data_IF_712955651484
#
_entry.id   IF_712955651484
#
_cell.length_a   1.000
_cell.length_b   1.000
_cell.length_c   1.000
_cell.angle_alpha   90.00
_cell.angle_beta   90.00
_cell.angle_gamma   90.00
#
_symmetry.space_group_name_H-M   'P 1'
#
loop_
_entity.id
_entity.type
_entity.pdbx_description
1 polymer ?
#
# COMPACT_ATOMS: atom_id res chain seq x y z
N UNK A 1 -14.14 5.68 -4.16
CA UNK A 1 -13.42 4.71 -3.34
C UNK A 1 -12.69 4.07 -3.18
N UNK A 2 -11.71 4.10 -2.31
CA UNK A 2 -10.07 3.75 -2.49
C UNK A 2 -10.57 2.05 -1.94
N UNK A 3 -9.61 1.28 -2.16
CA UNK A 3 -9.01 -0.16 -1.99
C UNK A 3 -7.75 -0.12 -1.27
N UNK A 4 -7.51 -0.42 -0.50
CA UNK A 4 -5.89 -0.87 -0.01
C UNK A 4 -5.69 -1.88 0.13
N UNK A 5 -4.26 -2.06 -0.48
CA UNK A 5 -3.54 -3.21 -0.22
C UNK A 5 -2.33 -2.99 0.26
N UNK A 6 -1.74 -4.33 0.79
CA UNK A 6 -0.19 -4.36 1.68
C UNK A 6 0.37 -5.33 0.64
N UNK A 7 1.54 -4.76 0.11
CA UNK A 7 2.26 -5.66 -0.63
C UNK A 7 3.17 -6.82 0.61
N UNK A 8 2.77 -8.07 0.76
CA UNK A 8 3.13 -8.74 1.62
C UNK A 8 4.29 -9.43 1.19
N UNK A 9 5.58 -10.33 1.77
CA UNK A 9 5.93 -11.07 1.72
C UNK A 9 5.73 -12.69 2.51
N UNK A 10 4.54 -12.91 2.64
CA UNK A 10 4.54 -14.18 3.35
C UNK A 10 3.29 -14.00 4.55
N UNK A 11 3.78 -12.43 5.03
CA UNK A 11 2.30 -12.34 5.86
C UNK A 11 2.38 -10.60 6.28
N UNK A 12 1.03 -10.36 6.56
CA UNK A 12 0.48 -8.73 6.33
C UNK A 12 1.90 -8.14 7.46
N UNK A 13 2.24 -8.65 8.64
CA UNK A 13 3.16 -8.06 9.62
C UNK A 13 4.76 -8.09 8.53
N UNK A 14 4.70 -8.03 7.27
CA UNK A 14 6.21 -8.01 6.55
C UNK A 14 5.57 -7.10 5.74
N UNK A 15 4.49 -6.58 5.75
CA UNK A 15 3.97 -5.41 4.68
C UNK A 15 5.31 -4.44 5.02
N UNK A 16 5.97 -4.28 3.53
CA UNK A 16 6.95 -3.59 2.58
C UNK A 16 6.36 -2.42 1.88
N UNK A 17 5.23 -2.77 1.29
CA UNK A 17 4.62 -1.37 0.80
C UNK A 17 3.30 -1.07 1.03
N UNK A 18 2.67 -0.19 0.78
CA UNK A 18 1.10 -0.20 0.94
C UNK A 18 0.46 0.77 -0.13
N UNK A 19 -0.43 0.18 -1.01
CA UNK A 19 -1.25 0.83 -1.69
C UNK A 19 -2.93 1.08 -1.40
N UNK A 20 -3.18 2.15 -2.29
CA UNK A 20 -4.55 2.23 -3.09
C UNK A 20 -4.97 2.55 -3.85
N UNK A 21 -6.00 1.80 -4.40
CA UNK A 21 -6.24 2.37 -5.70
C UNK A 21 -8.21 2.46 -5.55
N UNK A 22 -7.94 3.68 -6.46
CA UNK A 22 -9.68 4.24 -6.98
C UNK A 22 -10.19 3.54 -7.70
N UNK A 23 -11.45 4.10 -7.98
CA UNK A 23 -12.52 3.62 -8.56
C UNK A 23 -11.98 3.46 -9.95
N UNK A 24 -11.29 4.22 -10.22
CA UNK A 24 -10.63 3.98 -11.79
C UNK A 24 -9.41 3.65 -11.99
N UNK A 25 -9.17 2.80 -11.20
CA UNK A 25 -8.31 2.21 -10.87
C UNK A 25 -6.86 2.20 -11.51
N UNK A 26 -6.58 3.64 -10.62
CA UNK A 26 -5.17 5.12 -10.61
C UNK A 26 -4.37 3.86 -9.39
N UNK A 27 -3.37 3.69 -9.38
CA UNK A 27 -2.73 3.15 -8.05
C UNK A 27 -1.71 4.26 -7.82
N UNK A 28 -1.90 4.22 -5.87
CA UNK A 28 -0.94 4.65 -5.23
C UNK A 28 -0.37 4.45 -4.17
N UNK A 29 0.79 4.75 -3.61
CA UNK A 29 1.90 4.06 -2.95
C UNK A 29 1.95 5.36 -2.12
N UNK A 30 1.81 4.86 -0.34
CA UNK A 30 2.28 5.75 0.35
C UNK A 30 4.25 5.76 0.43
N UNK A 31 4.42 7.58 0.55
CA UNK A 31 5.68 7.16 1.18
C UNK A 31 5.78 8.01 2.50
N UNK A 32 6.60 7.34 3.15
CA UNK A 32 7.02 7.99 4.75
C UNK A 32 7.92 8.98 4.94
N UNK A 33 8.28 9.18 3.81
CA UNK A 33 9.39 10.22 3.99
C UNK A 33 8.34 11.70 3.42
N UNK A 34 7.44 12.13 2.59
CA UNK A 34 6.89 12.67 2.58
C UNK A 34 5.28 12.64 3.21
N UNK A 35 4.79 11.64 3.60
CA UNK A 35 3.51 11.47 4.97
C UNK A 35 3.01 11.07 3.83
N UNK A 36 2.63 10.81 2.33
CA UNK A 36 1.14 11.60 1.05
C UNK A 36 1.41 10.31 0.29
N UNK A 37 0.49 10.19 0.10
CA UNK A 37 0.18 8.77 -1.28
C UNK A 37 0.54 9.62 -2.62
N UNK A 38 1.18 8.87 -3.40
CA UNK A 38 1.91 9.64 -4.31
C UNK A 38 1.45 8.51 -5.46
N UNK A 39 1.53 9.00 -6.76
CA UNK A 39 1.23 8.32 -8.14
C UNK A 39 2.05 6.70 -8.15
N UNK A 40 2.12 5.24 -8.47
CA UNK A 40 2.95 4.49 -7.94
C UNK A 40 2.22 3.42 -9.47
N UNK A 41 1.56 3.89 -10.61
CA UNK A 41 0.61 2.91 -11.34
C UNK A 41 1.80 2.51 -12.57
N UNK A 42 3.42 2.89 -12.53
CA UNK A 42 3.97 2.63 -13.51
C UNK A 42 4.86 1.46 -12.65
N UNK A 43 5.38 1.80 -11.28
CA UNK A 43 6.12 0.76 -10.53
C UNK A 43 5.37 -0.38 -10.02
N UNK A 44 4.15 -0.05 -9.60
CA UNK A 44 2.69 -1.15 -9.03
C UNK A 44 1.90 -1.69 -9.97
N UNK A 45 2.40 -1.45 -11.34
CA UNK A 45 1.35 -1.81 -12.48
C UNK A 45 1.13 -3.54 -12.30
N UNK A 46 2.35 -4.50 -11.23
CA UNK A 46 2.36 -5.78 -11.14
C UNK A 46 1.23 -6.38 -10.56
N UNK A 47 0.71 -5.80 -9.58
CA UNK A 47 -0.49 -5.96 -8.93
C UNK A 47 -1.99 -6.83 -9.50
N UNK A 48 -1.98 -5.81 -10.78
CA UNK A 48 -2.58 -6.14 -12.07
C UNK A 48 -2.73 -7.68 -12.91
N UNK A 49 -0.58 -7.94 -12.80
CA UNK A 49 -0.51 -8.98 -13.65
C UNK A 49 -0.36 -10.20 -12.92
N UNK A 50 -0.37 -10.42 -11.36
CA UNK A 50 -0.33 -10.99 -10.78
C UNK A 50 1.48 -11.08 -10.09
N UNK A 51 1.91 -10.17 -10.74
CA UNK A 51 3.73 -10.26 -10.56
C UNK A 51 3.98 -10.22 -8.76
N UNK A 52 3.28 -9.09 -8.49
CA UNK A 52 3.21 -8.96 -7.13
C UNK A 52 1.79 -9.09 -6.10
N UNK A 53 2.58 -10.07 -5.22
CA UNK A 53 1.76 -10.59 -3.57
C UNK A 53 1.15 -9.31 -3.09
N UNK A 54 0.00 -9.34 -2.57
CA UNK A 54 -0.65 -8.63 -2.24
C UNK A 54 -1.93 -9.23 -1.04
N UNK A 55 -2.20 -8.24 0.20
CA UNK A 55 -3.13 -8.37 0.64
C UNK A 55 -4.26 -7.35 0.35
N UNK A 56 -5.70 -7.65 0.03
CA UNK A 56 -6.63 -6.77 0.45
C UNK A 56 -6.94 -6.22 1.74
N UNK A 57 -6.90 -4.90 2.44
CA UNK A 57 -7.10 -4.84 3.76
C UNK A 57 -8.12 -3.81 3.82
N UNK A 58 -8.70 -3.69 4.80
CA UNK A 58 -9.40 -2.00 5.23
C UNK A 58 -8.71 -1.01 5.26
N UNK A 59 -9.61 0.01 5.36
CA UNK A 59 -8.75 1.55 5.34
C UNK A 59 -8.33 1.89 7.05
N UNK A 60 -9.01 1.23 7.60
CA UNK A 60 -8.81 1.07 9.22
C UNK A 60 -6.86 0.15 9.40
N UNK A 61 -6.56 -0.74 8.59
CA UNK A 61 -5.65 -1.89 9.12
C UNK A 61 -4.26 -0.89 7.92
N UNK A 62 -4.96 -0.32 6.90
CA UNK A 62 -4.07 0.47 6.39
C UNK A 62 -3.27 1.61 7.46
N UNK A 63 -4.43 2.47 7.29
CA UNK A 63 -4.29 3.40 8.75
C UNK A 63 -2.84 2.76 10.01
N UNK A 64 -3.69 1.54 10.15
CA UNK A 64 -2.46 1.16 11.61
C UNK A 64 -1.04 1.06 11.10
N UNK A 65 -1.44 0.79 9.34
CA UNK A 65 0.10 0.15 9.36
C UNK A 65 1.04 1.35 8.95
N UNK A 66 0.45 2.41 8.65
CA UNK A 66 0.91 3.97 8.36
C UNK A 66 1.53 4.33 9.74
N UNK A 67 0.55 4.45 11.06
CA UNK A 67 0.90 5.21 11.86
C UNK A 67 2.11 4.27 12.92
N UNK A 68 2.03 2.76 12.28
CA UNK A 68 3.29 1.63 12.93
C UNK A 68 4.55 1.77 12.55
N UNK A 69 4.48 2.30 10.90
CA UNK A 69 5.76 2.72 9.71
C UNK A 69 6.14 4.21 10.73
N UNK A 70 4.95 5.05 10.98
CA UNK A 70 5.35 6.54 11.32
C UNK A 70 6.20 6.66 12.52
N UNK A 71 5.86 5.68 13.30
CA UNK A 71 6.38 5.65 14.91
C UNK A 71 7.75 5.08 14.86
N UNK A 72 7.85 3.93 13.93
CA UNK A 72 9.44 3.42 14.13
C UNK A 72 10.50 4.22 13.00
N UNK A 73 9.83 4.84 12.36
CA UNK A 73 10.95 6.26 11.38
C UNK A 73 11.93 6.99 12.33
N UNK A 74 11.75 7.29 13.53
CA UNK A 74 12.37 8.00 14.42
C UNK A 74 13.45 7.58 14.50
#
# INVERSE_FOLDING_TARGET
MHRYKAVTKGSIKNCSELLRVNDRGQIEQYYIKSKSWQDAAGDMYGIYTGDIEYETISKKEAEKIIEAWLKNAI
#
